data_IF_897084016698
#
_entry.id   IF_897084016698
#
_cell.length_a   1.000
_cell.length_b   1.000
_cell.length_c   1.000
_cell.angle_alpha   90.00
_cell.angle_beta   90.00
_cell.angle_gamma   90.00
#
_symmetry.space_group_name_H-M   'P 1'
#
loop_
_entity.id
_entity.type
_entity.pdbx_description
1 polymer ?
#
# COMPACT_ATOMS: atom_id res chain seq x y z
N UNK A 1 -14.41 3.20 25.10
CA UNK A 1 -15.68 2.44 24.43
C UNK A 1 -15.41 1.93 23.16
N UNK A 2 -14.90 3.65 22.61
CA UNK A 2 -15.16 3.69 20.87
C UNK A 2 -13.91 2.45 20.52
N UNK A 3 -12.80 2.32 21.01
CA UNK A 3 -11.61 1.43 20.21
C UNK A 3 -11.97 0.18 20.24
N UNK A 4 -13.26 -0.09 21.74
CA UNK A 4 -13.76 -2.01 21.60
C UNK A 4 -14.26 -1.97 20.58
N UNK A 5 -15.37 -0.77 20.09
CA UNK A 5 -15.74 -1.40 18.74
C UNK A 5 -15.15 -1.39 16.92
N UNK A 6 -14.35 -0.59 17.22
CA UNK A 6 -13.03 -0.18 15.99
C UNK A 6 -12.53 -1.89 16.35
N UNK A 7 -11.64 -2.42 17.48
CA UNK A 7 -11.26 -3.54 17.11
C UNK A 7 -12.34 -4.66 17.20
N UNK A 8 -13.35 -4.48 17.75
CA UNK A 8 -14.62 -5.71 17.26
C UNK A 8 -14.57 -5.71 15.73
N UNK A 9 -14.85 -4.70 14.71
CA UNK A 9 -15.06 -4.51 13.24
C UNK A 9 -13.65 -5.13 12.77
N UNK A 10 -12.68 -4.92 13.15
CA UNK A 10 -11.60 -5.60 12.36
C UNK A 10 -11.23 -6.97 12.84
N UNK A 11 -11.82 -7.59 14.10
CA UNK A 11 -11.29 -8.83 14.27
C UNK A 11 -12.88 -9.85 13.92
N UNK A 12 -13.79 -9.10 13.29
CA UNK A 12 -15.32 -10.25 13.29
C UNK A 12 -15.37 -10.29 12.06
N UNK A 13 -14.33 -10.80 11.31
CA UNK A 13 -14.48 -11.34 10.09
C UNK A 13 -15.71 -12.26 9.84
N UNK A 14 -16.41 -12.63 10.52
CA UNK A 14 -17.56 -13.89 10.32
C UNK A 14 -18.78 -12.97 10.81
N UNK A 15 -18.62 -12.08 11.29
CA UNK A 15 -19.99 -10.81 11.99
C UNK A 15 -20.68 -12.13 13.28
N UNK A 16 -19.77 -12.76 13.38
CA UNK A 16 -20.25 -13.38 14.54
C UNK A 16 -21.36 -12.13 15.96
N UNK A 17 -20.20 -11.31 16.47
CA UNK A 17 -20.17 -10.41 16.98
C UNK A 17 -21.93 -9.76 16.97
N UNK A 18 -22.24 -9.53 15.32
CA UNK A 18 -23.68 -9.34 15.01
C UNK A 18 -24.46 -9.78 15.20
N UNK A 19 -24.62 -11.27 15.08
CA UNK A 19 -25.32 -12.42 15.65
C UNK A 19 -25.67 -12.77 16.99
N UNK A 20 -24.56 -12.52 17.24
CA UNK A 20 -24.41 -13.24 19.13
C UNK A 20 -24.19 -12.18 19.78
N UNK A 21 -24.28 -10.48 19.63
CA UNK A 21 -24.30 -9.20 20.34
C UNK A 21 -25.11 -9.37 21.37
N UNK A 22 -26.43 -10.22 21.90
CA UNK A 22 -26.82 -10.62 23.17
C UNK A 22 -25.92 -11.65 24.07
N UNK A 23 -25.60 -12.22 23.67
CA UNK A 23 -24.38 -13.30 23.93
C UNK A 23 -23.25 -12.44 24.58
N UNK A 24 -22.74 -11.62 24.05
CA UNK A 24 -21.53 -10.57 24.18
C UNK A 24 -21.72 -9.53 25.26
N UNK A 25 -23.04 -9.31 25.44
CA UNK A 25 -23.31 -8.42 26.39
C UNK A 25 -23.81 -8.71 27.99
N UNK A 26 -23.96 -10.50 27.39
CA UNK A 26 -24.25 -10.72 28.65
C UNK A 26 -23.14 -11.66 29.51
N UNK A 27 -21.84 -11.59 28.61
CA UNK A 27 -20.82 -12.24 29.29
C UNK A 27 -19.28 -10.87 29.39
N UNK A 28 -20.26 -9.62 29.14
CA UNK A 28 -19.43 -8.69 29.66
C UNK A 28 -18.86 -8.51 30.90
N UNK A 29 -17.91 -8.54 31.19
CA UNK A 29 -17.03 -8.40 32.48
C UNK A 29 -17.37 -7.12 33.08
N UNK A 30 -17.48 -6.06 32.48
CA UNK A 30 -17.11 -4.55 32.80
C UNK A 30 -18.88 -3.93 33.80
N UNK A 31 -18.36 -3.69 34.69
CA UNK A 31 -20.15 -2.87 35.60
C UNK A 31 -19.91 -1.64 34.84
N UNK A 32 -18.94 -1.07 34.41
CA UNK A 32 -19.06 0.45 34.63
C UNK A 32 -18.62 0.94 32.71
N UNK A 33 -19.57 -0.08 32.22
CA UNK A 33 -19.58 0.09 30.69
C UNK A 33 -21.26 0.46 30.30
N UNK A 34 -21.44 1.45 29.38
CA UNK A 34 -22.73 1.51 29.13
C UNK A 34 -23.37 0.59 28.46
N UNK A 35 -24.59 0.60 28.16
CA UNK A 35 -25.71 -0.57 27.43
C UNK A 35 -25.22 -0.85 26.03
N UNK A 36 -24.98 0.33 25.29
CA UNK A 36 -25.02 0.21 23.76
C UNK A 36 -23.56 -0.83 23.33
N UNK A 37 -22.22 0.12 24.63
CA UNK A 37 -21.15 -0.49 24.52
C UNK A 37 -20.83 -2.21 25.00
N UNK A 38 -21.61 -2.58 25.34
CA UNK A 38 -21.44 -3.90 26.49
C UNK A 38 -21.04 -5.17 25.06
N UNK A 39 -21.93 -5.21 24.60
CA UNK A 39 -21.49 -6.14 22.88
C UNK A 39 -20.15 -6.29 22.93
N UNK A 40 -19.40 -4.85 22.32
CA UNK A 40 -18.10 -4.59 22.01
C UNK A 40 -17.02 -5.01 23.21
N UNK A 41 -17.45 -4.77 24.29
CA UNK A 41 -16.38 -4.73 25.11
C UNK A 41 -16.64 -6.05 26.10
N UNK A 42 -17.66 -7.28 25.60
CA UNK A 42 -17.77 -8.57 26.11
C UNK A 42 -17.20 -9.48 25.07
N UNK A 43 -17.28 -8.89 23.53
CA UNK A 43 -16.71 -9.17 22.60
C UNK A 43 -14.80 -9.28 22.73
N UNK A 44 -14.60 -7.92 23.07
CA UNK A 44 -12.94 -7.69 23.15
C UNK A 44 -12.51 -8.53 24.40
N UNK A 45 -13.32 -8.80 25.70
CA UNK A 45 -12.82 -9.26 26.59
C UNK A 45 -12.62 -10.96 26.09
N UNK A 46 -13.55 -11.77 25.74
CA UNK A 46 -13.54 -12.72 24.83
C UNK A 46 -12.53 -13.21 24.11
N UNK A 47 -12.85 -12.43 23.52
CA UNK A 47 -11.08 -12.46 22.36
C UNK A 47 -10.07 -12.12 23.04
N UNK A 48 -9.83 -11.60 24.40
CA UNK A 48 -8.49 -11.31 25.22
C UNK A 48 -7.51 -10.18 24.61
N UNK A 49 -8.57 -9.18 23.32
CA UNK A 49 -8.13 -8.00 23.10
C UNK A 49 -7.92 -7.11 24.19
N UNK A 50 -9.09 -6.90 24.80
CA UNK A 50 -9.05 -6.12 25.96
C UNK A 50 -8.89 -6.58 27.43
N UNK A 51 -8.52 -6.28 28.57
CA UNK A 51 -8.92 -7.02 29.86
C UNK A 51 -9.48 -5.78 30.86
N UNK A 52 -9.62 -4.77 30.28
CA UNK A 52 -10.08 -3.45 31.37
C UNK A 52 -8.84 -3.21 32.63
N UNK A 53 -9.24 -2.48 33.69
CA UNK A 53 -8.02 -1.98 34.46
C UNK A 53 -8.49 -2.55 35.50
N UNK A 54 -8.99 -3.83 35.95
CA UNK A 54 -9.15 -4.78 37.09
C UNK A 54 -10.65 -4.27 37.45
N UNK A 55 -10.79 -5.23 38.71
CA UNK A 55 -11.84 -4.67 39.51
C UNK A 55 -13.09 -4.64 38.73
N UNK A 56 -13.15 -5.14 37.41
CA UNK A 56 -14.61 -5.35 36.55
C UNK A 56 -14.54 -3.96 36.26
N UNK A 57 -13.58 -3.25 36.04
CA UNK A 57 -13.39 -1.65 35.51
C UNK A 57 -12.89 -1.30 34.06
N UNK A 58 -13.69 -1.35 33.36
CA UNK A 58 -13.02 -0.86 31.60
C UNK A 58 -12.78 1.18 31.36
N UNK A 59 -12.98 1.43 31.75
CA UNK A 59 -12.90 3.03 31.72
C UNK A 59 -13.31 3.56 30.69
N UNK A 60 -14.92 3.51 30.48
CA UNK A 60 -15.25 3.79 28.56
C UNK A 60 -15.30 4.97 28.18
N UNK A 61 -14.96 5.94 29.57
CA UNK A 61 -14.86 7.59 28.44
C UNK A 61 -13.14 8.20 28.81
N UNK A 62 -12.37 7.32 29.39
CA UNK A 62 -10.87 7.41 29.99
C UNK A 62 -10.22 7.73 28.12
N UNK A 63 -9.42 8.70 28.42
CA UNK A 63 -8.45 8.86 27.35
C UNK A 63 -8.02 8.18 27.07
N UNK A 64 -7.76 7.39 25.36
CA UNK A 64 -6.82 6.00 25.36
C UNK A 64 -5.10 6.32 25.31
N UNK A 65 -4.39 6.00 25.92
CA UNK A 65 -2.94 6.09 26.18
C UNK A 65 -2.50 5.47 24.90
N UNK A 66 -1.07 6.07 24.78
CA UNK A 66 -0.34 5.17 23.48
C UNK A 66 0.21 3.38 24.21
N UNK A 67 0.60 3.33 25.01
CA UNK A 67 0.55 1.95 25.49
C UNK A 67 -0.72 1.17 25.80
N UNK A 68 -1.66 1.64 25.90
CA UNK A 68 -3.13 1.04 25.74
C UNK A 68 -3.40 0.35 24.13
N UNK A 69 -3.08 1.36 23.53
CA UNK A 69 -3.53 1.62 22.40
C UNK A 69 -2.43 0.09 21.28
N UNK A 70 -1.12 0.38 21.78
CA UNK A 70 0.05 -0.63 21.19
C UNK A 70 -0.48 -1.82 21.74
N UNK A 71 -1.02 -1.98 23.40
CA UNK A 71 -1.08 -3.29 24.18
C UNK A 71 -2.21 -3.57 22.83
N UNK A 72 -3.67 -3.71 23.01
CA UNK A 72 -4.73 -3.94 22.27
C UNK A 72 -4.39 -4.40 21.05
N UNK A 73 -3.56 -3.45 19.78
CA UNK A 73 -3.18 -4.23 18.59
C UNK A 73 -1.75 -5.47 18.70
N UNK A 74 -0.89 -4.87 19.86
CA UNK A 74 0.01 -6.27 19.54
C UNK A 74 -0.66 -7.78 20.02
N UNK A 75 -2.18 -7.63 20.64
CA UNK A 75 -2.79 -8.63 21.24
C UNK A 75 -3.79 -8.74 19.69
N UNK A 76 -4.37 -7.85 19.02
CA UNK A 76 -4.70 -8.20 17.39
C UNK A 76 -3.89 -9.07 16.80
N UNK A 77 -2.64 -8.72 16.68
CA UNK A 77 -1.96 -9.54 16.09
C UNK A 77 -1.11 -10.86 16.58
N UNK A 78 -1.34 -11.23 17.48
CA UNK A 78 -1.07 -12.47 18.50
C UNK A 78 0.62 -12.24 18.76
N UNK A 79 1.10 -10.97 18.99
CA UNK A 79 2.64 -10.99 19.23
C UNK A 79 2.67 -11.93 20.37
N UNK A 80 3.68 -12.77 20.35
CA UNK A 80 4.04 -13.36 21.57
C UNK A 80 4.14 -12.36 22.90
N UNK A 81 3.50 -13.24 23.81
CA UNK A 81 3.36 -12.33 25.26
C UNK A 81 4.84 -12.10 25.93
N UNK A 82 5.35 -13.08 25.33
CA UNK A 82 6.85 -13.75 26.05
C UNK A 82 7.74 -12.51 25.72
N UNK A 83 7.58 -11.64 24.60
CA UNK A 83 8.49 -10.34 23.64
C UNK A 83 7.80 -9.22 24.17
N UNK A 84 6.76 -9.19 25.20
CA UNK A 84 6.11 -7.91 25.38
C UNK A 84 5.74 -7.11 26.67
N UNK A 85 5.75 -6.52 27.35
CA UNK A 85 4.80 -6.48 28.49
C UNK A 85 3.67 -4.65 28.00
N UNK A 86 2.76 -4.31 29.04
CA UNK A 86 2.24 -2.81 29.14
C UNK A 86 3.34 -2.17 29.23
N UNK A 87 3.98 -2.28 30.05
CA UNK A 87 5.61 -1.12 30.14
C UNK A 87 6.52 -1.25 28.79
N UNK A 88 6.44 -2.00 27.50
CA UNK A 88 7.24 -2.41 26.84
C UNK A 88 6.14 -2.24 25.51
N UNK A 89 5.02 -2.27 25.61
CA UNK A 89 4.10 -2.26 24.59
C UNK A 89 4.41 -1.35 23.08
N UNK A 90 4.54 0.07 23.73
CA UNK A 90 5.19 1.16 22.92
C UNK A 90 6.17 1.10 22.32
N UNK A 91 7.29 0.35 22.49
CA UNK A 91 8.65 0.07 21.87
C UNK A 91 8.39 -1.31 21.40
N UNK A 92 7.81 -2.33 21.96
CA UNK A 92 7.40 -3.30 20.59
C UNK A 92 6.55 -2.78 19.35
N UNK A 93 5.78 -1.72 19.66
CA UNK A 93 4.92 -1.27 18.46
C UNK A 93 5.54 -0.64 17.70
N UNK A 94 6.78 0.26 18.23
CA UNK A 94 7.96 1.07 16.89
C UNK A 94 8.48 0.10 16.52
N UNK A 95 9.31 -0.92 17.80
CA UNK A 95 10.26 -2.41 16.75
C UNK A 95 9.30 -2.69 15.57
N UNK A 96 8.05 -2.81 15.79
CA UNK A 96 7.27 -3.40 14.33
C UNK A 96 6.57 -2.31 13.28
N UNK A 97 7.24 -1.72 13.56
CA UNK A 97 6.71 -0.24 12.57
C UNK A 97 5.29 0.51 13.09
N UNK A 98 4.70 -0.34 13.42
CA UNK A 98 3.45 0.08 13.76
C UNK A 98 2.81 1.48 14.50
N UNK A 99 4.28 1.88 15.31
CA UNK A 99 3.64 3.43 15.31
C UNK A 99 5.00 4.21 15.65
N UNK A 100 5.06 5.92 14.94
CA UNK A 100 6.46 6.56 14.90
C UNK A 100 6.85 6.50 16.98
N UNK A 101 8.01 6.68 17.07
CA UNK A 101 7.99 6.88 18.55
C UNK A 101 7.64 8.29 18.81
N UNK A 102 7.78 9.65 18.31
CA UNK A 102 6.97 10.42 18.62
C UNK A 102 5.44 10.41 19.27
N UNK A 103 4.55 9.30 18.60
CA UNK A 103 2.68 8.90 18.57
C UNK A 103 3.25 8.71 20.04
N UNK A 104 4.34 7.85 20.53
CA UNK A 104 4.23 6.97 22.00
C UNK A 104 4.41 7.99 23.68
N UNK A 105 5.19 9.42 23.13
CA UNK A 105 5.61 9.80 24.14
C UNK A 105 4.83 10.21 24.92
N UNK A 106 2.88 11.22 24.19
CA UNK A 106 2.16 11.69 25.16
C UNK A 106 1.31 10.90 25.84
N UNK A 107 0.58 11.80 26.74
CA UNK A 107 -0.31 10.97 27.55
C UNK A 107 -1.79 10.48 27.29
N UNK A 108 -1.89 10.71 25.82
CA UNK A 108 -2.89 10.90 25.04
C UNK A 108 -2.57 10.37 23.74
N UNK A 109 -3.19 9.00 22.83
CA UNK A 109 -3.08 8.63 21.88
C UNK A 109 -3.99 9.69 20.70
N UNK A 110 -3.49 10.44 19.55
CA UNK A 110 -4.42 10.68 18.47
C UNK A 110 -5.08 9.62 17.90
N UNK A 111 -6.12 10.46 17.29
CA UNK A 111 -7.56 9.74 16.38
C UNK A 111 -6.59 9.04 15.32
N UNK A 112 -5.74 10.12 14.34
CA UNK A 112 -4.91 9.94 13.59
C UNK A 112 -3.84 8.95 13.36
N UNK A 113 -3.05 8.93 14.96
CA UNK A 113 -1.96 8.14 15.39
C UNK A 113 -2.87 6.49 15.50
N UNK A 114 -4.13 6.14 15.84
CA UNK A 114 -4.64 5.00 16.23
C UNK A 114 -5.19 4.71 14.81
N UNK A 115 -5.35 5.68 13.73
CA UNK A 115 -5.87 5.04 12.48
C UNK A 115 -4.22 4.77 11.49
N UNK A 116 -3.20 4.79 11.94
CA UNK A 116 -1.92 4.68 11.64
C UNK A 116 -1.59 3.43 11.98
N UNK A 117 -1.63 3.28 13.21
CA UNK A 117 -1.21 2.03 14.37
C UNK A 117 -2.05 0.63 13.86
N UNK A 118 -3.61 0.91 13.53
CA UNK A 118 -4.46 -0.17 12.65
C UNK A 118 -3.96 -0.44 11.32
N UNK A 119 -3.76 0.48 10.37
CA UNK A 119 -3.77 0.55 8.89
C UNK A 119 -2.04 -0.07 8.71
N UNK A 120 -1.36 0.14 9.94
CA UNK A 120 -0.03 -0.24 9.80
C UNK A 120 -0.42 -2.08 9.95
N UNK A 121 -1.10 -2.06 10.93
CA UNK A 121 -1.49 -3.76 11.41
C UNK A 121 -1.96 -4.46 10.79
N UNK A 122 -2.94 -3.96 9.73
CA UNK A 122 -3.85 -4.35 8.79
C UNK A 122 -2.89 -4.94 7.43
N UNK A 123 -2.29 -4.04 6.84
CA UNK A 123 -1.22 -4.67 5.90
C UNK A 123 0.30 -4.58 5.99
N UNK A 124 0.46 -5.85 7.04
CA UNK A 124 1.46 -6.55 7.62
C UNK A 124 2.93 -6.22 7.76
N UNK A 125 2.70 -4.98 8.56
CA UNK A 125 4.66 -4.54 8.53
C UNK A 125 5.24 -5.73 9.67
N UNK A 126 5.26 -6.42 8.51
CA UNK A 126 6.38 -7.34 9.10
C UNK A 126 7.91 -6.93 9.18
N UNK A 127 8.50 -6.42 9.86
CA UNK A 127 9.98 -5.81 10.30
C UNK A 127 10.62 -5.76 9.26
N UNK A 128 10.78 -4.46 10.02
CA UNK A 128 11.71 -3.70 9.50
C UNK A 128 12.03 -2.54 10.77
N UNK A 129 12.44 -2.33 11.21
CA UNK A 129 13.21 -1.15 12.16
C UNK A 129 13.69 0.25 11.52
N UNK A 130 12.37 0.84 11.27
CA UNK A 130 13.34 2.26 10.57
C UNK A 130 12.88 3.35 11.69
N UNK A 131 13.49 3.84 12.40
CA UNK A 131 13.01 5.21 13.32
C UNK A 131 11.59 6.14 12.80
N UNK A 132 10.60 6.28 13.45
CA UNK A 132 8.96 6.16 12.97
C UNK A 132 8.73 7.87 12.56
N UNK A 133 9.93 8.28 12.15
CA UNK A 133 9.55 10.05 11.80
C UNK A 133 9.06 10.28 10.09
N UNK A 134 9.06 9.14 9.50
CA UNK A 134 9.29 9.09 8.13
C UNK A 134 7.81 8.21 7.63
N UNK A 135 6.66 8.63 7.27
CA UNK A 135 5.84 8.03 7.11
C UNK A 135 5.84 7.32 5.32
N UNK A 136 5.05 5.96 4.91
CA UNK A 136 4.66 6.04 3.70
C UNK A 136 4.32 7.32 2.94
N UNK A 137 5.26 7.85 1.86
CA UNK A 137 5.33 8.97 1.25
C UNK A 137 6.59 9.97 1.65
N UNK A 138 7.20 9.79 2.60
CA UNK A 138 8.48 10.72 2.92
C UNK A 138 9.96 9.99 2.90
N UNK A 139 9.88 9.09 1.51
CA UNK A 139 11.14 8.85 0.80
C UNK A 139 11.69 7.32 1.20
N UNK A 140 10.42 6.66 1.60
CA UNK A 140 10.40 5.10 1.65
C UNK A 140 9.60 4.29 1.12
N UNK A 141 9.91 3.01 0.60
CA UNK A 141 8.72 2.39 0.32
C UNK A 141 7.97 1.58 0.82
N UNK A 142 7.14 0.63 0.51
CA UNK A 142 5.85 -0.30 1.46
C UNK A 142 7.02 -1.24 2.05
N UNK A 143 7.92 -1.84 2.01
CA UNK A 143 8.83 -3.05 2.77
C UNK A 143 9.58 -2.28 3.23
N UNK A 144 9.54 -0.73 3.70
CA UNK A 144 10.65 0.06 4.13
C UNK A 144 11.70 0.74 4.37
N UNK A 145 11.93 0.06 3.04
CA UNK A 145 13.52 0.85 2.47
C UNK A 145 13.39 1.73 1.95
N UNK A 146 14.46 2.75 1.98
CA UNK A 146 14.82 3.92 1.29
C UNK A 146 14.31 4.19 -0.35
N UNK A 147 13.76 5.07 -0.77
CA UNK A 147 13.48 4.95 -2.05
C UNK A 147 14.56 5.04 -2.95
N UNK A 148 14.99 3.99 -3.36
CA UNK A 148 15.99 4.22 -4.47
C UNK A 148 15.69 3.32 -5.47
N UNK A 149 16.34 3.60 -6.76
CA UNK A 149 16.14 2.56 -7.94
C UNK A 149 16.16 1.09 -7.96
N UNK A 150 17.24 0.77 -6.67
CA UNK A 150 17.67 -0.75 -6.68
C UNK A 150 16.72 -1.47 -5.97
N UNK A 151 15.99 -0.45 -4.57
CA UNK A 151 14.95 -1.13 -4.09
C UNK A 151 13.80 -1.31 -5.00
N UNK A 152 13.67 0.10 -5.54
CA UNK A 152 11.79 -0.35 -6.53
C UNK A 152 12.49 -1.25 -6.85
N UNK A 153 13.40 -1.98 -8.23
CA UNK A 153 13.67 -2.74 -8.30
C UNK A 153 13.62 -4.23 -7.60
N UNK A 154 13.91 -4.67 -6.63
CA UNK A 154 13.59 -5.88 -6.25
C UNK A 154 11.85 -5.54 -5.41
N UNK A 155 11.55 -4.35 -5.30
CA UNK A 155 9.84 -4.19 -5.33
C UNK A 155 9.20 -5.15 -6.76
N UNK A 156 9.75 -4.97 -8.02
CA UNK A 156 9.02 -5.25 -9.10
C UNK A 156 9.27 -6.46 -9.57
N UNK A 157 10.86 -7.04 -8.95
CA UNK A 157 10.64 -8.53 -9.04
C UNK A 157 10.22 -9.05 -8.30
N UNK A 158 9.65 -9.34 -7.10
CA UNK A 158 8.37 -9.51 -6.30
C UNK A 158 7.19 -9.29 -6.54
N UNK A 159 6.39 -8.56 -7.43
CA UNK A 159 5.29 -8.03 -7.87
C UNK A 159 5.31 -8.97 -9.10
N UNK A 160 6.54 -9.37 -9.95
CA UNK A 160 6.29 -10.08 -11.13
C UNK A 160 6.35 -11.39 -11.11
N UNK A 161 6.87 -12.08 -9.84
CA UNK A 161 6.79 -13.47 -9.03
C UNK A 161 5.40 -13.67 -8.38
N UNK A 162 4.26 -12.52 -8.10
CA UNK A 162 3.40 -12.44 -7.38
C UNK A 162 2.16 -12.58 -8.65
N UNK A 163 2.53 -11.85 -9.94
CA UNK A 163 1.80 -11.47 -11.07
C UNK A 163 2.46 -11.50 -12.17
N UNK A 164 3.00 -13.05 -12.51
CA UNK A 164 3.72 -13.22 -13.50
C UNK A 164 2.91 -13.03 -15.01
N UNK A 165 4.29 -12.77 -16.12
CA UNK A 165 3.48 -13.12 -17.54
C UNK A 165 2.31 -13.83 -17.51
N UNK A 166 1.42 -13.73 -18.41
CA UNK A 166 0.45 -14.81 -18.65
C UNK A 166 -0.77 -14.41 -17.94
N UNK A 167 -0.73 -13.77 -16.65
CA UNK A 167 -1.42 -13.91 -15.67
C UNK A 167 -2.56 -12.29 -16.48
N UNK A 168 -4.13 -13.50 -16.37
CA UNK A 168 -4.94 -12.61 -16.74
C UNK A 168 -5.66 -11.24 -15.87
N UNK A 169 -5.43 -9.94 -16.62
CA UNK A 169 -5.92 -9.07 -15.93
C UNK A 169 -7.12 -8.53 -16.26
N UNK A 170 -7.19 -8.41 -17.47
CA UNK A 170 -8.92 -7.99 -17.42
C UNK A 170 -9.11 -6.88 -18.38
N UNK A 171 -10.19 -6.71 -19.45
CA UNK A 171 -10.70 -5.42 -20.09
C UNK A 171 -11.75 -4.89 -19.61
N UNK A 172 -12.28 -4.29 -20.81
CA UNK A 172 -13.46 -3.57 -20.81
C UNK A 172 -14.46 -4.62 -21.22
N UNK A 173 -14.26 -5.34 -21.77
CA UNK A 173 -15.17 -6.91 -22.02
C UNK A 173 -15.10 -7.63 -20.83
N UNK A 174 -14.37 -8.25 -20.14
CA UNK A 174 -14.24 -8.85 -19.34
C UNK A 174 -13.39 -8.09 -17.62
N UNK A 175 -14.37 -7.62 -17.23
CA UNK A 175 -14.49 -7.06 -16.21
C UNK A 175 -13.22 -8.04 -15.25
N UNK A 176 -12.31 -7.34 -14.15
CA UNK A 176 -11.22 -7.72 -13.38
C UNK A 176 -12.03 -9.02 -12.44
N UNK A 177 -10.97 -9.99 -13.07
CA UNK A 177 -11.16 -11.15 -11.37
C UNK A 177 -10.18 -10.74 -10.39
N UNK A 178 -9.28 -9.30 -10.71
CA UNK A 178 -8.27 -9.02 -9.68
C UNK A 178 -9.10 -7.52 -8.86
N UNK A 179 -10.15 -7.54 -9.32
CA UNK A 179 -10.93 -6.11 -8.45
C UNK A 179 -10.86 -5.98 -7.44
N UNK A 180 -10.54 -6.73 -6.44
CA UNK A 180 -10.57 -6.91 -4.82
C UNK A 180 -9.01 -6.71 -4.84
N UNK A 181 -8.04 -6.76 -5.27
CA UNK A 181 -7.07 -6.74 -5.18
C UNK A 181 -6.20 -5.16 -5.60
N UNK A 182 -7.06 -4.54 -6.21
CA UNK A 182 -6.39 -2.72 -6.51
C UNK A 182 -6.91 -1.83 -5.26
N UNK A 183 -5.99 -1.24 -4.12
CA UNK A 183 -6.16 -0.33 -3.80
C UNK A 183 -7.37 0.57 -4.20
N UNK A 184 -8.44 1.04 -3.65
CA UNK A 184 -9.41 1.66 -3.89
C UNK A 184 -8.91 3.19 -3.81
N UNK A 185 -7.96 3.49 -3.70
CA UNK A 185 -7.68 4.76 -3.61
C UNK A 185 -6.08 4.80 -4.35
N UNK A 186 -5.60 4.32 -4.72
CA UNK A 186 -4.87 3.74 -5.59
C UNK A 186 -4.92 4.74 -7.36
N UNK A 187 -6.32 4.10 -7.47
CA UNK A 187 -6.91 4.74 -8.80
C UNK A 187 -6.97 6.33 -8.84
N UNK A 188 -7.44 7.34 -7.76
CA UNK A 188 -7.93 8.02 -7.58
C UNK A 188 -7.35 9.23 -8.51
N UNK A 189 -5.68 9.66 -8.57
CA UNK A 189 -5.50 10.70 -9.74
C UNK A 189 -5.04 10.14 -11.06
N UNK A 190 -4.82 9.23 -11.59
CA UNK A 190 -4.49 8.72 -12.69
C UNK A 190 -5.88 8.60 -13.03
N UNK A 191 -6.81 8.23 -12.40
CA UNK A 191 -8.33 8.16 -13.09
C UNK A 191 -9.01 9.61 -13.09
N UNK A 192 -9.06 11.04 -12.24
CA UNK A 192 -9.17 11.83 -12.49
C UNK A 192 -8.13 12.79 -13.59
N UNK A 193 -7.80 12.58 -13.58
CA UNK A 193 -7.04 13.41 -14.67
C UNK A 193 -6.52 12.65 -16.18
N UNK A 194 -7.04 11.39 -15.94
CA UNK A 194 -7.21 10.42 -18.00
C UNK A 194 -8.21 10.25 -17.76
N UNK A 195 -9.49 10.00 -16.96
CA UNK A 195 -10.75 9.82 -17.51
C UNK A 195 -10.67 7.93 -17.98
N UNK A 196 -9.80 7.05 -17.32
CA UNK A 196 -9.61 5.77 -17.07
C UNK A 196 -10.05 5.19 -16.21
N UNK A 197 -10.62 3.58 -15.96
CA UNK A 197 -11.11 2.75 -15.54
C UNK A 197 -10.01 2.33 -14.37
N UNK A 198 -10.72 2.07 -13.35
CA UNK A 198 -10.51 1.57 -11.89
C UNK A 198 -10.37 0.42 -11.61
N UNK A 199 -10.72 -0.48 -12.22
CA UNK A 199 -11.28 -1.80 -11.81
C UNK A 199 -10.88 -2.94 -13.02
N UNK A 200 -10.15 -2.40 -13.86
CA UNK A 200 -9.40 -3.50 -15.49
C UNK A 200 -8.69 -2.23 -15.91
N UNK A 201 -8.02 -3.03 -16.79
CA UNK A 201 -6.68 -2.23 -17.89
C UNK A 201 -5.87 -1.77 -17.74
N UNK A 202 -5.28 -0.92 -18.70
CA UNK A 202 -4.08 -0.76 -17.86
C UNK A 202 -3.57 0.21 -16.77
N UNK A 203 -4.34 1.06 -16.57
CA UNK A 203 -4.59 2.38 -15.96
C UNK A 203 -4.42 1.57 -14.31
N UNK A 204 -5.27 0.84 -13.89
CA UNK A 204 -5.71 0.01 -12.76
C UNK A 204 -4.31 -0.76 -12.64
N UNK A 205 -3.82 -1.70 -13.36
CA UNK A 205 -2.29 -2.29 -13.54
C UNK A 205 -1.31 -1.06 -12.50
N UNK A 206 -1.16 -0.19 -13.69
CA UNK A 206 -0.12 0.96 -13.45
C UNK A 206 -1.01 1.24 -11.50
N UNK A 207 -1.39 1.78 -11.21
CA UNK A 207 -1.75 1.98 -10.25
C UNK A 207 -2.21 1.30 -8.91
N UNK A 208 -2.21 -0.38 -9.16
CA UNK A 208 -2.03 -1.31 -8.51
C UNK A 208 -0.13 -1.31 -8.13
N UNK A 209 0.91 -1.77 -9.24
CA UNK A 209 1.75 -1.32 -8.89
C UNK A 209 2.58 -0.17 -8.39
N UNK A 210 1.94 0.76 -9.03
CA UNK A 210 2.79 2.13 -7.99
C UNK A 210 2.27 1.75 -6.52
N UNK A 211 1.08 1.82 -6.08
CA UNK A 211 0.91 1.07 -4.76
C UNK A 211 1.70 0.06 -4.01
N UNK A 212 1.39 -1.18 -4.34
CA UNK A 212 2.93 -1.90 -3.84
C UNK A 212 3.84 -1.90 -4.01
N UNK A 213 4.52 -0.27 -4.85
CA UNK A 213 5.81 -0.35 -4.48
C UNK A 213 6.12 1.14 -3.72
N UNK A 214 5.32 2.03 -3.71
CA UNK A 214 5.32 3.50 -3.41
C UNK A 214 4.49 3.57 -1.76
N UNK A 215 3.18 2.77 -1.51
CA UNK A 215 2.17 2.97 -0.75
C UNK A 215 0.66 2.93 -1.26
N UNK A 216 0.00 3.05 -0.51
CA UNK A 216 -1.63 3.21 -1.46
C UNK A 216 -1.73 5.47 -1.29
N UNK A 217 -1.58 5.75 -2.37
CA UNK A 217 -1.31 7.90 -1.85
C UNK A 217 -2.42 7.90 -3.45
N UNK A 218 -3.54 8.91 -2.88
CA UNK A 218 -3.88 9.34 -4.01
C UNK A 218 -2.99 9.81 -4.87
N UNK A 219 -1.51 10.32 -4.77
CA UNK A 219 -0.76 10.81 -5.47
C UNK A 219 -0.19 10.17 -6.15
N UNK A 220 -0.01 10.40 -7.75
CA UNK A 220 0.66 9.82 -8.85
C UNK A 220 2.20 10.52 -8.60
N UNK A 221 2.60 11.18 -7.74
CA UNK A 221 3.72 11.91 -7.66
C UNK A 221 3.92 13.40 -8.25
N UNK A 222 5.17 13.71 -8.77
CA UNK A 222 5.28 14.94 -9.63
C UNK A 222 5.62 14.70 -11.28
N UNK A 223 4.97 15.20 -12.38
CA UNK A 223 5.36 15.02 -13.64
C UNK A 223 6.60 15.31 -13.85
N UNK A 224 7.25 14.62 -14.65
CA UNK A 224 8.65 14.33 -15.26
C UNK A 224 8.54 15.65 -16.56
N UNK A 225 9.35 16.69 -16.39
CA UNK A 225 9.61 17.28 -17.74
C UNK A 225 10.48 16.69 -18.25
N UNK A 226 11.15 16.11 -17.98
CA UNK A 226 12.13 15.22 -18.94
C UNK A 226 12.35 14.27 -18.50
N UNK A 227 11.72 13.34 -19.62
CA UNK A 227 11.67 11.76 -19.66
C UNK A 227 12.97 11.04 -19.80
N UNK A 228 14.14 11.71 -20.01
CA UNK A 228 14.97 11.18 -19.82
C UNK A 228 15.84 10.99 -18.35
N UNK A 229 14.69 11.05 -17.46
CA UNK A 229 14.53 10.74 -15.88
C UNK A 229 13.84 9.45 -15.66
N UNK A 230 13.57 8.98 -16.04
CA UNK A 230 12.67 7.98 -15.88
C UNK A 230 12.93 7.07 -15.44
N UNK A 231 12.70 6.61 -14.51
CA UNK A 231 13.45 5.27 -13.39
C UNK A 231 12.02 4.53 -13.23
N UNK A 232 12.87 3.36 -12.91
CA UNK A 232 12.32 2.00 -11.98
C UNK A 232 11.09 2.05 -11.61
N UNK A 233 9.18 2.07 -11.75
CA UNK A 233 8.43 2.12 -10.82
C UNK A 233 7.75 3.76 -11.59
N UNK A 234 8.24 4.11 -12.52
CA UNK A 234 7.47 5.58 -12.52
C UNK A 234 6.28 5.07 -13.73
N UNK A 235 5.23 5.83 -13.64
CA UNK A 235 4.21 5.69 -14.38
C UNK A 235 4.53 6.26 -15.57
N UNK A 236 4.22 5.68 -16.58
CA UNK A 236 4.44 6.26 -17.98
C UNK A 236 2.56 6.33 -19.16
N UNK A 237 2.11 7.71 -19.07
CA UNK A 237 0.84 8.11 -19.86
C UNK A 237 1.57 8.26 -20.95
N UNK A 238 0.48 7.44 -22.23
CA UNK A 238 0.47 7.31 -23.74
C UNK A 238 -0.81 8.48 -24.03
N UNK A 239 -0.58 9.68 -24.55
CA UNK A 239 -1.64 10.25 -24.55
C UNK A 239 -1.89 11.10 -26.31
N UNK A 240 -2.94 11.00 -26.85
CA UNK A 240 -3.14 11.09 -28.02
C UNK A 240 -3.91 12.61 -28.19
N UNK A 241 -2.65 12.82 -29.19
CA UNK A 241 -2.08 14.56 -29.44
C UNK A 241 -3.19 15.23 -29.95
N UNK A 242 -4.56 14.19 -30.72
CA UNK A 242 -5.15 14.89 -31.57
C UNK A 242 -6.62 15.44 -30.30
N UNK A 243 -6.74 14.69 -29.23
CA UNK A 243 -7.62 14.33 -28.29
C UNK A 243 -7.66 15.16 -26.90
N UNK A 244 -6.44 14.44 -26.33
CA UNK A 244 -5.79 14.90 -25.17
C UNK A 244 -6.49 13.60 -24.44
N UNK A 245 -6.72 12.49 -25.12
CA UNK A 245 -7.12 11.10 -24.56
C UNK A 245 -6.43 10.35 -23.93
N UNK A 246 -6.32 9.65 -23.36
CA UNK A 246 -5.39 8.28 -22.85
C UNK A 246 -5.47 7.11 -23.63
N UNK A 247 -4.08 6.89 -24.04
CA UNK A 247 -4.53 5.38 -25.39
C UNK A 247 -3.81 4.43 -24.30
N UNK A 248 -2.80 4.70 -23.52
CA UNK A 248 -2.28 3.55 -22.78
C UNK A 248 -1.23 3.96 -21.46
N UNK A 249 -1.31 3.67 -20.51
CA UNK A 249 -0.81 3.76 -19.25
C UNK A 249 0.17 2.03 -18.90
N UNK A 250 1.60 2.42 -18.59
CA UNK A 250 2.34 1.42 -18.23
C UNK A 250 3.51 1.79 -17.03
N UNK A 251 4.16 0.99 -16.63
CA UNK A 251 5.55 1.52 -15.37
C UNK A 251 6.34 1.04 -16.21
N UNK A 252 7.30 1.73 -16.24
CA UNK A 252 8.69 1.80 -16.48
C UNK A 252 9.39 0.62 -15.56
N UNK A 253 10.29 -0.25 -15.99
CA UNK A 253 11.57 -1.12 -15.75
C UNK A 253 12.97 -0.81 -15.32
N UNK A 254 13.14 0.76 -16.44
CA UNK A 254 14.49 1.48 -16.30
C UNK A 254 14.58 2.21 -16.93
N UNK A 255 15.47 3.20 -16.76
CA UNK A 255 16.15 3.97 -17.13
C UNK A 255 16.59 4.19 -19.02
N UNK A 256 15.58 5.39 -19.61
CA UNK A 256 15.94 5.38 -21.22
C UNK A 256 17.32 4.85 -21.17
N UNK A 257 17.68 4.04 -22.11
CA UNK A 257 19.41 3.98 -22.91
C UNK A 257 19.30 4.86 -23.80
N UNK A 258 20.88 5.20 -24.47
CA UNK A 258 20.92 6.16 -25.86
C UNK A 258 20.45 6.01 -26.85
N UNK A 259 19.80 4.59 -26.94
CA UNK A 259 18.11 4.31 -28.43
C UNK A 259 17.27 5.20 -27.76
N UNK A 260 16.91 5.88 -26.58
CA UNK A 260 15.55 5.97 -26.90
C UNK A 260 14.46 4.99 -26.07
N UNK A 261 15.14 4.01 -26.18
CA UNK A 261 14.25 2.74 -25.48
C UNK A 261 14.44 2.21 -24.16
N UNK A 262 13.29 1.79 -23.74
CA UNK A 262 13.48 1.48 -22.51
C UNK A 262 12.21 -0.09 -22.55
N UNK A 263 12.65 -0.92 -21.64
CA UNK A 263 11.31 -1.61 -21.05
C UNK A 263 10.86 -1.21 -19.72
N UNK A 264 9.11 -1.90 -20.06
CA UNK A 264 8.30 -1.45 -19.26
C UNK A 264 7.81 -2.93 -19.18
N UNK A 265 6.55 -2.78 -17.95
CA UNK A 265 5.62 -4.58 -17.67
C UNK A 265 4.13 -3.41 -18.15
N UNK A 266 3.24 -4.00 -18.41
CA UNK A 266 2.01 -4.00 -18.82
C UNK A 266 1.12 -4.86 -18.09
N UNK A 267 -0.37 -4.62 -17.88
CA UNK A 267 -1.33 -5.37 -17.47
C UNK A 267 -2.58 -5.24 -18.34
N UNK A 268 -2.08 -4.96 -19.69
CA UNK A 268 -3.26 -4.92 -20.91
C UNK A 268 -3.04 -5.30 -22.13
N UNK A 269 -1.97 -5.94 -22.57
CA UNK A 269 -1.26 -6.34 -23.45
C UNK A 269 -1.73 -8.24 -23.95
N UNK A 270 -3.11 -7.49 -24.65
CA UNK A 270 -3.74 -9.22 -24.84
C UNK A 270 -4.42 -9.64 -23.60
N UNK A 271 -5.39 -8.54 -23.22
CA UNK A 271 -5.54 -9.01 -21.66
C UNK A 271 -4.98 -9.61 -20.43
N UNK A 272 -3.88 -9.48 -20.23
CA UNK A 272 -2.39 -10.37 -19.35
C UNK A 272 -1.31 -9.65 -18.75
N UNK A 273 -1.00 -9.39 -17.92
CA UNK A 273 0.09 -8.91 -17.61
C UNK A 273 1.37 -9.21 -18.55
N UNK A 274 2.34 -8.68 -18.42
CA UNK A 274 3.73 -9.01 -19.24
C UNK A 274 4.65 -8.31 -18.77
N UNK A 275 5.31 -8.97 -18.53
CA UNK A 275 7.03 -8.60 -18.46
C UNK A 275 7.87 -9.09 -19.38
N UNK A 276 9.11 -8.18 -19.42
CA UNK A 276 10.07 -8.31 -20.37
C UNK A 276 10.84 -9.76 -20.03
N UNK A 277 11.39 -10.00 -21.09
CA UNK A 277 11.95 -11.69 -21.19
C UNK A 277 13.20 -11.51 -22.45
N UNK A 278 14.00 -11.92 -21.99
CA UNK A 278 15.47 -11.97 -23.18
C UNK A 278 14.53 -12.47 -24.23
N UNK A 279 14.15 -13.83 -24.09
CA UNK A 279 13.62 -14.76 -24.60
C UNK A 279 12.70 -14.19 -25.94
N UNK A 280 11.39 -13.33 -25.36
CA UNK A 280 10.42 -13.61 -26.09
C UNK A 280 10.59 -12.39 -26.96
N UNK A 281 9.92 -12.34 -28.24
CA UNK A 281 9.56 -11.60 -29.34
C UNK A 281 8.94 -10.35 -29.34
N UNK A 282 7.87 -10.29 -28.06
CA UNK A 282 7.25 -9.52 -27.28
C UNK A 282 7.96 -8.45 -26.85
N UNK A 283 8.51 -7.46 -27.75
CA UNK A 283 9.27 -6.35 -26.49
C UNK A 283 8.53 -5.39 -26.05
N UNK A 284 8.65 -5.73 -24.75
CA UNK A 284 8.26 -5.01 -23.80
C UNK A 284 9.16 -3.35 -23.71
N UNK A 285 9.46 -3.09 -24.72
CA UNK A 285 10.47 -1.84 -25.35
C UNK A 285 9.82 -0.81 -25.60
N UNK A 286 9.28 0.58 -25.17
CA UNK A 286 8.85 1.54 -25.96
C UNK A 286 9.80 2.24 -26.51
N UNK A 287 9.89 2.81 -27.83
CA UNK A 287 10.59 3.49 -28.39
C UNK A 287 10.28 5.07 -28.00
N UNK A 288 10.87 5.77 -27.32
CA UNK A 288 10.15 7.55 -26.98
C UNK A 288 10.06 8.57 -28.59
N UNK A 289 11.22 7.86 -29.58
CA UNK A 289 11.16 8.84 -30.86
C UNK A 289 10.18 8.40 -31.37
N UNK A 290 9.67 7.22 -31.65
CA UNK A 290 8.48 6.76 -32.29
C UNK A 290 7.08 7.49 -31.37
N UNK A 291 7.21 8.18 -30.27
CA UNK A 291 5.98 8.91 -29.81
C UNK A 291 6.88 10.76 -29.96
N UNK A 292 7.34 11.11 -30.21
CA UNK A 292 7.85 12.58 -30.28
C UNK A 292 7.98 12.99 -31.38
N UNK A 293 7.93 12.01 -32.45
CA UNK A 293 8.51 13.10 -34.09
C UNK A 293 7.16 13.74 -34.37
N UNK A 294 7.73 14.17 -35.86
CA UNK A 294 6.74 15.28 -36.52
C UNK A 294 5.33 14.34 -36.42
N UNK A 295 5.11 13.50 -36.92
CA UNK A 295 4.15 12.99 -36.90
C UNK A 295 2.95 11.66 -35.67
N UNK A 296 3.79 12.61 -34.87
CA UNK A 296 2.96 11.62 -33.38
C UNK A 296 1.97 11.69 -33.54
N UNK A 297 0.93 10.51 -33.28
CA UNK A 297 -0.34 10.01 -33.04
C UNK A 297 -0.33 10.65 -31.42
N UNK A 298 0.85 9.83 -30.64
CA UNK A 298 0.48 9.83 -28.83
C UNK A 298 1.72 11.21 -28.73
N UNK A 299 1.59 11.79 -27.19
CA UNK A 299 2.88 12.13 -26.50
C UNK A 299 2.99 11.34 -25.08
N UNK A 300 4.53 11.21 -24.87
CA UNK A 300 4.29 10.00 -23.82
C UNK A 300 4.42 11.62 -22.51
N UNK A 301 3.91 11.07 -21.23
CA UNK A 301 3.82 12.00 -20.15
C UNK A 301 4.21 10.88 -19.20
N UNK A 302 5.26 11.33 -18.41
CA UNK A 302 5.91 10.50 -17.35
C UNK A 302 5.60 11.32 -15.85
N UNK A 303 5.58 10.43 -14.76
CA UNK A 303 5.34 10.66 -13.54
C UNK A 303 5.97 9.86 -12.38
N UNK A 304 6.70 10.45 -11.85
CA UNK A 304 7.63 9.54 -10.71
C UNK A 304 7.20 10.10 -9.51
N UNK A 305 7.35 9.04 -8.44
CA UNK A 305 7.55 9.20 -7.23
C UNK A 305 8.61 9.08 -6.53
N UNK A 306 9.55 9.58 -7.24
CA UNK A 306 10.98 9.32 -6.31
C UNK A 306 11.23 11.21 -5.69
N UNK A 307 11.45 11.38 -4.51
CA UNK A 307 11.48 12.33 -3.65
C UNK A 307 12.66 13.28 -4.47
N UNK A 308 12.96 14.57 -4.76
CA UNK A 308 13.76 15.35 -5.71
C UNK A 308 15.03 15.11 -5.19
N UNK A 309 15.31 14.97 -3.24
CA UNK A 309 16.67 14.72 -3.04
C UNK A 309 17.43 13.12 -3.96
N UNK A 310 16.39 12.42 -4.26
CA UNK A 310 16.94 10.99 -4.38
C UNK A 310 17.61 10.90 -6.03
N UNK A 311 19.22 10.81 -6.05
CA UNK A 311 19.80 11.18 -7.33
C UNK A 311 19.18 10.07 -7.97
N UNK A 312 19.35 10.61 -9.59
CA UNK A 312 19.19 10.15 -10.81
C UNK A 312 20.16 9.20 -11.01
N UNK A 313 20.27 7.69 -11.12
CA UNK A 313 21.50 6.92 -11.55
C UNK A 313 21.51 6.29 -12.44
N UNK A 314 20.25 6.31 -13.05
CA UNK A 314 20.64 5.84 -14.76
C UNK A 314 20.23 4.68 -14.51
N UNK A 315 20.08 3.27 -13.85
CA UNK A 315 19.49 2.22 -13.88
C UNK A 315 19.39 1.36 -15.50
N UNK A 316 19.98 0.47 -15.75
CA UNK A 316 20.00 -0.01 -17.35
C UNK A 316 19.08 -0.97 -17.08
N UNK A 317 18.60 -1.91 -18.26
CA UNK A 317 18.06 -3.41 -18.23
C UNK A 317 18.74 -4.30 -17.68
N UNK A 318 20.44 -4.26 -17.93
CA UNK A 318 21.02 -5.14 -17.33
C UNK A 318 20.20 -5.28 -15.99
N UNK A 319 20.71 -4.46 -14.99
CA UNK A 319 19.94 -4.62 -13.75
C UNK A 319 18.81 -5.40 -13.54
N UNK A 320 17.97 -4.93 -14.09
CA UNK A 320 16.70 -6.07 -14.38
C UNK A 320 16.83 -7.28 -14.56
N UNK A 321 17.60 -7.73 -15.75
CA UNK A 321 17.81 -9.29 -15.81
C UNK A 321 19.14 -9.73 -15.19
N UNK A 322 19.89 -9.17 -14.72
CA UNK A 322 20.85 -9.65 -13.83
C UNK A 322 20.91 -10.48 -12.87
N UNK A 323 19.40 -10.48 -11.99
CA UNK A 323 19.08 -11.80 -11.03
C UNK A 323 17.82 -12.89 -11.19
N UNK A 324 17.67 -12.39 -12.63
CA UNK A 324 16.77 -13.86 -13.27
C UNK A 324 17.13 -14.94 -14.01
N UNK A 325 18.40 -14.90 -13.37
CA UNK A 325 19.48 -16.02 -13.74
C UNK A 325 18.89 -17.48 -13.25
#
# INVERSE_FOLDING_TARGET
>A
AELAVILTRLSDDTGDMGRNAAYYRTICPFTDVPEWAMPYAGYCAEKKLMAGYGNKQFGPSDPVTPAAACTVMLRYLDCPASQWSYATACDKAVELGLLPVEATTGPTITRGNIAVLIYRALNGMAGNSHTASQGIGDGYLTNGKPITEENVLELLRQIEKDWPTGTVWGTNKTPGTHKNEIPSTASGQIMRNYHVSNTYACGAYASMVSSLIFGDTANLGRRLDDLSQIRPGDILVYVRNSSGKVWHIVVALESPSDTNSFYITDGNAGETIQWPDRQSTYSNMDNLDSYRGENQIYRLEGWTRYPESVSYTGNSVEAWFANNS
#
